data_IF_323490865394
#
_entry.id   IF_323490865394
#
_cell.length_a   1.000
_cell.length_b   1.000
_cell.length_c   1.000
_cell.angle_alpha   90.00
_cell.angle_beta   90.00
_cell.angle_gamma   90.00
#
_symmetry.space_group_name_H-M   'P 1'
#
loop_
_entity.id
_entity.type
_entity.pdbx_description
1 polymer ?
#
# COMPACT_ATOMS: atom_id res chain seq x y z
N UNK A 1 -4.15 -26.55 -21.19
CA UNK A 1 -5.29 -25.70 -21.05
C UNK A 1 -6.07 -26.62 -20.42
N UNK A 2 -5.73 -26.70 -18.76
CA UNK A 2 -6.54 -27.22 -17.61
C UNK A 2 -7.59 -26.43 -17.11
N UNK A 3 -8.54 -26.15 -17.31
CA UNK A 3 -10.00 -25.50 -16.81
C UNK A 3 -10.08 -25.03 -15.61
N UNK A 4 -9.78 -24.25 -15.13
CA UNK A 4 -9.79 -23.67 -13.89
C UNK A 4 -10.85 -22.94 -13.33
N UNK A 5 -12.37 -23.31 -14.44
CA UNK A 5 -13.50 -23.25 -14.15
C UNK A 5 -14.65 -22.94 -12.82
N UNK A 6 -13.46 -23.61 -11.82
CA UNK A 6 -14.41 -24.27 -9.99
C UNK A 6 -13.54 -22.53 -9.60
N UNK A 7 -14.24 -22.03 -9.16
CA UNK A 7 -13.71 -20.98 -8.24
C UNK A 7 -13.22 -21.79 -6.98
N UNK A 8 -12.19 -20.84 -6.78
CA UNK A 8 -11.34 -20.67 -5.45
C UNK A 8 -11.93 -20.03 -3.82
N UNK A 9 -12.33 -20.77 -3.04
CA UNK A 9 -13.22 -20.26 -2.11
C UNK A 9 -12.57 -21.05 -0.36
N UNK A 10 -10.95 -21.47 -0.80
CA UNK A 10 -10.09 -21.54 0.55
C UNK A 10 -8.90 -21.92 0.15
N UNK A 11 -8.10 -21.09 1.76
CA UNK A 11 -6.62 -21.19 1.43
C UNK A 11 -5.77 -22.23 1.03
N UNK A 12 -6.42 -23.04 1.07
CA UNK A 12 -6.01 -24.48 0.65
C UNK A 12 -5.94 -25.01 -0.23
N UNK A 13 -7.17 -24.23 -1.39
CA UNK A 13 -7.18 -24.02 -3.07
C UNK A 13 -6.48 -22.93 -3.45
N UNK A 14 -6.10 -21.95 -2.97
CA UNK A 14 -5.41 -21.18 -3.18
C UNK A 14 -3.89 -21.53 -2.79
N UNK A 15 -3.08 -22.03 -2.19
CA UNK A 15 -2.05 -21.99 -1.89
C UNK A 15 -1.40 -23.94 -2.09
N UNK A 16 -1.75 -23.67 -3.69
CA UNK A 16 -1.34 -25.61 -4.21
C UNK A 16 -0.47 -25.28 -4.78
N UNK A 17 0.76 -26.40 -5.11
CA UNK A 17 1.86 -26.92 -5.98
C UNK A 17 1.49 -26.26 -7.26
N UNK A 18 0.12 -26.32 -7.63
CA UNK A 18 -0.13 -26.45 -9.51
C UNK A 18 -0.41 -24.77 -9.44
N UNK A 19 -1.66 -24.04 -8.45
CA UNK A 19 -1.09 -22.53 -8.41
C UNK A 19 0.31 -21.71 -8.40
N UNK A 20 1.19 -22.32 -7.63
CA UNK A 20 2.93 -22.27 -7.64
C UNK A 20 3.67 -22.37 -8.56
N UNK A 21 2.87 -23.20 -9.50
CA UNK A 21 3.54 -23.37 -10.94
C UNK A 21 3.33 -22.53 -11.56
N UNK A 22 1.82 -21.95 -11.67
CA UNK A 22 1.22 -21.42 -12.73
C UNK A 22 1.95 -20.07 -12.15
N UNK A 23 2.19 -19.57 -10.98
CA UNK A 23 2.46 -18.10 -11.04
C UNK A 23 3.99 -18.03 -12.23
N UNK A 24 4.84 -19.34 -11.37
CA UNK A 24 5.91 -19.44 -12.47
C UNK A 24 5.93 -19.40 -14.01
N UNK A 25 5.23 -19.77 -14.50
CA UNK A 25 4.95 -19.52 -15.85
C UNK A 25 4.17 -18.80 -16.61
N UNK A 26 3.50 -17.96 -15.81
CA UNK A 26 2.50 -17.19 -16.26
C UNK A 26 3.26 -15.80 -17.07
N UNK A 27 2.72 -15.70 -17.82
CA UNK A 27 3.70 -13.98 -18.54
C UNK A 27 2.91 -13.01 -17.58
N UNK A 28 4.07 -12.52 -16.95
CA UNK A 28 3.66 -11.32 -16.44
C UNK A 28 3.76 -10.16 -17.32
N UNK A 29 2.97 -9.14 -18.10
CA UNK A 29 3.87 -8.19 -19.49
C UNK A 29 3.11 -7.04 -18.54
N UNK A 30 4.21 -6.14 -19.01
CA UNK A 30 3.71 -4.44 -18.72
C UNK A 30 3.08 -3.89 -19.13
N UNK A 31 2.10 -4.63 -20.11
CA UNK A 31 0.70 -3.61 -20.63
C UNK A 31 -0.68 -4.19 -19.76
N UNK A 32 -0.14 -5.84 -18.93
CA UNK A 32 -1.20 -6.04 -17.92
C UNK A 32 -1.19 -5.41 -16.89
N UNK A 33 0.33 -4.85 -16.38
CA UNK A 33 0.61 -4.13 -15.11
C UNK A 33 -0.17 -2.96 -15.49
N UNK A 34 -0.10 -2.54 -16.61
CA UNK A 34 -0.72 -0.66 -16.98
C UNK A 34 -2.41 -1.32 -17.16
N UNK A 35 -2.66 -2.09 -17.07
CA UNK A 35 -4.13 -1.99 -16.62
C UNK A 35 -4.66 -2.32 -15.64
N UNK A 36 -3.84 -2.68 -15.14
CA UNK A 36 -3.99 -3.09 -13.24
C UNK A 36 -3.94 -1.67 -13.06
N UNK A 37 -3.33 -0.80 -13.38
CA UNK A 37 -2.69 0.80 -12.50
C UNK A 37 -4.05 1.33 -12.98
N UNK A 38 -4.58 1.16 -14.24
CA UNK A 38 -5.85 1.93 -15.10
C UNK A 38 -6.78 1.76 -14.09
N UNK A 39 -6.81 0.30 -13.92
CA UNK A 39 -8.24 -0.42 -13.18
C UNK A 39 -8.33 0.87 -11.76
N UNK A 40 -7.32 0.41 -10.91
CA UNK A 40 -7.11 1.17 -9.94
C UNK A 40 -7.48 2.47 -10.44
N UNK A 41 -7.05 3.13 -10.78
CA UNK A 41 -7.23 4.55 -10.85
C UNK A 41 -8.93 5.11 -11.27
N UNK A 42 -9.32 4.01 -12.47
CA UNK A 42 -10.78 4.09 -12.73
C UNK A 42 -12.15 4.01 -11.61
N UNK A 43 -11.33 3.28 -10.61
CA UNK A 43 -12.33 3.11 -9.47
C UNK A 43 -11.69 4.39 -8.16
N UNK A 44 -10.42 4.58 -8.46
CA UNK A 44 -10.48 5.93 -7.54
C UNK A 44 -11.05 7.09 -8.01
N UNK A 45 -11.60 6.77 -9.03
CA UNK A 45 -12.29 7.77 -9.62
C UNK A 45 -14.03 8.15 -10.12
N UNK A 46 -14.02 6.58 -10.05
CA UNK A 46 -16.08 6.41 -9.99
C UNK A 46 -16.59 6.99 -9.11
N UNK A 47 -17.67 7.80 -10.00
CA UNK A 47 -18.79 8.46 -8.98
C UNK A 47 -18.00 9.98 -8.17
N UNK A 48 -16.94 9.63 -7.80
CA UNK A 48 -15.75 10.77 -6.94
C UNK A 48 -16.63 12.29 -7.23
N UNK A 49 -16.83 12.82 -6.36
CA UNK A 49 -17.59 14.01 -5.96
C UNK A 49 -16.53 15.38 -5.20
N UNK A 50 -15.79 15.56 -5.74
CA UNK A 50 -14.72 16.93 -5.14
C UNK A 50 -15.86 18.46 -5.05
N UNK A 51 -16.05 18.88 -3.90
CA UNK A 51 -16.40 20.15 -3.12
C UNK A 51 -15.48 21.38 -3.12
N UNK A 52 -15.21 22.41 -3.64
CA UNK A 52 -14.63 23.36 -3.36
C UNK A 52 -15.00 23.95 -2.16
N UNK A 53 -16.38 23.74 -1.59
CA UNK A 53 -16.86 24.26 -0.43
C UNK A 53 -16.49 23.56 1.02
N UNK A 54 -16.15 22.64 1.14
CA UNK A 54 -15.99 21.63 2.10
C UNK A 54 -14.21 21.94 1.86
N UNK A 55 -14.03 21.44 3.46
CA UNK A 55 -12.70 21.36 3.86
C UNK A 55 -11.70 20.74 3.00
N UNK A 56 -9.97 20.99 2.79
CA UNK A 56 -9.39 19.63 2.31
C UNK A 56 -9.52 18.69 3.01
N UNK A 57 -9.66 18.01 4.59
CA UNK A 57 -9.83 17.29 5.07
C UNK A 57 -11.14 16.03 4.35
N UNK A 58 -12.25 16.84 4.71
CA UNK A 58 -13.13 16.24 3.47
C UNK A 58 -13.28 15.61 2.34
N UNK A 59 -12.32 16.68 1.19
CA UNK A 59 -12.01 15.94 0.22
C UNK A 59 -11.04 14.80 -0.01
N UNK A 60 -10.07 14.90 1.10
CA UNK A 60 -9.16 13.59 0.98
C UNK A 60 -9.77 12.55 1.77
N UNK A 61 -11.06 12.78 2.66
CA UNK A 61 -11.41 11.37 3.14
C UNK A 61 -12.20 11.26 1.97
N UNK A 62 -13.27 11.64 0.97
CA UNK A 62 -14.17 11.16 -0.14
C UNK A 62 -13.11 10.41 -1.08
N UNK A 63 -11.63 10.94 -1.30
CA UNK A 63 -10.78 10.28 -2.24
C UNK A 63 -10.72 8.57 -2.01
N UNK A 64 -10.28 9.23 -0.31
CA UNK A 64 -9.82 7.42 0.25
C UNK A 64 -11.29 7.28 0.37
N UNK A 65 -12.10 6.90 0.39
CA UNK A 65 -13.69 6.60 0.74
C UNK A 65 -14.36 5.58 -0.18
N UNK A 66 -13.42 6.08 -1.96
CA UNK A 66 -12.81 5.16 -2.69
C UNK A 66 -12.91 3.67 -2.72
N UNK A 67 -11.90 3.54 -2.21
CA UNK A 67 -11.41 2.21 -1.69
C UNK A 67 -11.17 1.42 -0.43
N UNK A 68 -11.64 2.79 0.72
CA UNK A 68 -11.20 2.26 2.35
C UNK A 68 -12.32 3.00 2.96
N UNK A 69 -12.60 2.25 4.22
CA UNK A 69 -13.83 2.66 5.15
C UNK A 69 -12.79 3.56 6.21
N UNK A 70 -12.90 4.81 6.32
CA UNK A 70 -12.00 5.51 7.54
C UNK A 70 -12.57 5.01 8.60
N UNK A 71 -11.67 4.71 9.87
CA UNK A 71 -12.28 4.76 11.12
C UNK A 71 -12.04 5.99 12.26
N UNK A 72 -12.49 6.05 13.53
CA UNK A 72 -11.47 6.42 14.24
C UNK A 72 -11.08 5.70 15.76
N UNK A 73 -10.21 6.35 16.21
CA UNK A 73 -9.73 4.58 17.12
C UNK A 73 -8.95 5.93 18.29
N UNK A 74 -9.17 5.75 19.46
CA UNK A 74 -8.48 6.35 20.44
C UNK A 74 -7.14 6.08 21.07
N UNK A 75 -6.75 4.55 20.23
CA UNK A 75 -5.75 4.45 20.81
C UNK A 75 -4.54 5.56 20.44
N UNK A 76 -3.66 6.10 21.56
CA UNK A 76 -3.10 6.83 21.69
C UNK A 76 -1.39 6.96 20.78
N UNK A 77 -1.15 5.28 20.64
CA UNK A 77 -0.24 5.20 19.70
C UNK A 77 0.41 5.36 18.70
N UNK A 78 -0.53 5.69 17.83
CA UNK A 78 -0.33 5.83 16.28
C UNK A 78 -1.22 7.04 15.61
N UNK A 79 -0.26 7.90 15.09
CA UNK A 79 -1.07 9.01 13.76
C UNK A 79 -2.02 8.27 13.31
N UNK A 80 -1.73 6.70 12.91
CA UNK A 80 -3.09 5.85 11.96
C UNK A 80 -2.48 4.49 11.53
N UNK A 81 -3.23 3.96 10.90
CA UNK A 81 -3.10 2.57 10.87
C UNK A 81 -3.77 2.20 9.51
N UNK A 82 -3.42 1.73 8.45
CA UNK A 82 -4.22 0.73 7.41
C UNK A 82 -4.44 -1.02 7.51
N UNK A 83 -5.35 -1.29 7.87
CA UNK A 83 -5.51 -2.52 8.17
C UNK A 83 -6.71 -2.96 6.76
N UNK A 84 -6.44 -3.99 5.92
CA UNK A 84 -7.90 -4.72 5.25
C UNK A 84 -9.19 -3.22 4.98
N UNK A 85 -8.75 -3.26 3.42
CA UNK A 85 -9.99 -1.63 3.25
C UNK A 85 -10.19 -1.10 4.31
N UNK A 86 -9.72 -0.49 5.57
CA UNK A 86 -9.76 0.45 6.88
C UNK A 86 -8.49 1.18 7.02
N UNK A 87 -8.41 2.21 7.35
CA UNK A 87 -7.51 3.38 7.43
C UNK A 87 -8.44 3.28 9.26
N UNK A 88 -7.54 3.29 10.45
CA UNK A 88 -7.98 4.21 11.46
C UNK A 88 -6.91 5.24 11.52
N UNK A 89 -7.41 6.25 12.34
CA UNK A 89 -7.31 7.18 12.56
C UNK A 89 -6.99 8.05 13.82
N UNK A 90 -6.43 8.72 14.53
CA UNK A 90 -6.27 9.31 15.46
C UNK A 90 -7.13 10.42 15.63
N UNK A 91 -8.47 10.73 15.59
CA UNK A 91 -9.33 11.26 16.03
C UNK A 91 -9.22 12.88 16.77
N UNK A 92 -7.78 13.22 17.38
CA UNK A 92 -6.59 13.82 18.52
C UNK A 92 -5.88 14.90 17.24
N UNK A 93 -5.48 14.13 16.55
CA UNK A 93 -4.77 14.82 15.61
C UNK A 93 -5.86 15.95 14.74
N UNK A 94 -4.52 17.01 14.41
CA UNK A 94 -5.16 18.40 13.49
C UNK A 94 -5.33 17.93 12.06
N UNK A 95 -6.01 18.47 11.33
CA UNK A 95 -6.80 18.68 10.00
C UNK A 95 -5.36 18.03 9.33
N UNK A 96 -4.58 19.11 9.08
CA UNK A 96 -3.32 18.69 8.12
C UNK A 96 -3.14 17.34 8.39
N UNK A 97 -2.22 16.85 9.65
CA UNK A 97 -1.66 15.35 10.12
C UNK A 97 -3.09 14.34 10.11
N UNK A 98 -4.29 14.52 9.49
CA UNK A 98 -5.19 13.53 9.49
C UNK A 98 -5.12 13.37 7.52
N UNK A 99 -4.98 14.74 6.86
CA UNK A 99 -4.94 14.65 5.36
C UNK A 99 -3.65 13.73 5.31
N UNK A 100 -2.58 14.08 5.55
CA UNK A 100 -1.52 13.33 5.63
C UNK A 100 -0.74 11.89 6.08
N UNK A 101 -1.50 11.22 6.89
CA UNK A 101 -2.65 10.23 7.43
C UNK A 101 -3.22 9.26 6.43
N UNK A 102 -4.21 10.08 5.76
CA UNK A 102 -5.27 9.17 5.12
C UNK A 102 -4.25 9.27 3.88
N UNK A 103 -3.29 10.11 3.58
CA UNK A 103 -2.62 10.01 2.16
C UNK A 103 -1.43 8.66 2.27
N UNK A 104 -1.01 8.84 3.48
CA UNK A 104 -0.09 7.04 3.87
C UNK A 104 -0.20 6.47 3.54
N UNK A 105 -1.51 5.94 4.75
CA UNK A 105 -2.06 4.84 4.92
C UNK A 105 -3.48 4.27 3.59
N UNK A 106 -3.71 5.31 2.73
CA UNK A 106 -3.87 4.92 1.13
C UNK A 106 -2.85 4.55 0.41
N UNK A 107 -1.64 4.46 0.40
CA UNK A 107 -0.62 4.71 -0.54
C UNK A 107 -0.62 3.20 -0.46
N UNK A 108 -0.31 2.55 0.99
CA UNK A 108 -0.31 1.23 1.43
C UNK A 108 -1.24 0.40 0.68
N UNK A 109 -2.47 0.74 1.01
CA UNK A 109 -3.65 0.38 0.62
C UNK A 109 -3.54 -0.25 -0.95
N UNK A 110 -3.32 0.83 -1.74
CA UNK A 110 -3.23 0.92 -3.00
C UNK A 110 -2.15 0.32 -3.53
N UNK A 111 -1.02 0.30 -3.26
CA UNK A 111 0.03 -1.12 -3.00
C UNK A 111 -0.32 -2.27 -2.80
N UNK A 112 -0.71 -2.33 -1.88
CA UNK A 112 -1.30 -3.51 -1.90
C UNK A 112 -2.20 -4.31 -2.65
N UNK A 113 -3.10 -3.33 -3.28
CA UNK A 113 -4.28 -3.33 -4.41
C UNK A 113 -4.06 -4.01 -5.68
N UNK A 114 -2.43 -3.58 -5.54
CA UNK A 114 -1.54 -3.80 -7.01
C UNK A 114 -1.78 -5.45 -7.37
N UNK A 115 -0.83 -5.99 -5.79
CA UNK A 115 -0.71 -7.52 -6.00
C UNK A 115 -2.22 -8.08 -5.70
N UNK A 116 -3.30 -7.52 -5.45
CA UNK A 116 -4.49 -8.15 -5.35
C UNK A 116 -5.21 -8.51 -6.53
N UNK A 117 -4.86 -7.29 -7.44
CA UNK A 117 -5.70 -7.59 -9.05
C UNK A 117 -4.53 -8.43 -9.68
N UNK A 118 -3.24 -8.43 -9.50
CA UNK A 118 -2.44 -9.50 -10.32
C UNK A 118 -2.81 -10.80 -9.40
N UNK A 119 -3.42 -11.45 -8.46
CA UNK A 119 -3.94 -12.57 -7.82
C UNK A 119 -5.22 -12.74 -8.60
N UNK A 120 -6.24 -11.90 -8.86
CA UNK A 120 -7.59 -11.50 -9.26
C UNK A 120 -7.07 -12.06 -10.81
N UNK A 121 -5.95 -11.69 -11.57
CA UNK A 121 -5.59 -12.09 -12.87
C UNK A 121 -5.52 -13.37 -13.39
N UNK A 122 -4.71 -14.04 -12.58
CA UNK A 122 -4.20 -15.80 -12.24
C UNK A 122 -5.48 -16.34 -11.55
N UNK A 123 -6.23 -15.87 -11.22
CA UNK A 123 -6.83 -17.12 -10.19
C UNK A 123 -8.44 -16.54 -10.33
N UNK A 124 -9.20 -17.78 -10.26
CA UNK A 124 -10.65 -16.93 -10.25
C UNK A 124 -11.15 -17.35 -9.05
N UNK A 125 -11.01 -16.48 -8.22
CA UNK A 125 -10.66 -16.74 -6.59
C UNK A 125 -12.65 -15.34 -6.29
N UNK A 126 -13.04 -16.21 -5.41
CA UNK A 126 -14.40 -16.21 -5.28
C UNK A 126 -14.39 -15.32 -4.00
N UNK A 127 -13.54 -15.26 -3.32
CA UNK A 127 -14.15 -14.85 -1.74
C UNK A 127 -12.51 -13.72 -1.68
N UNK A 128 -12.80 -12.57 -0.99
CA UNK A 128 -11.70 -11.24 -1.66
C UNK A 128 -10.33 -11.47 -0.11
N UNK A 129 -11.30 -11.82 0.57
CA UNK A 129 -10.40 -11.95 2.26
C UNK A 129 -9.41 -12.90 1.71
N UNK A 130 -9.50 -14.13 1.24
CA UNK A 130 -8.59 -14.63 0.58
C UNK A 130 -6.97 -14.29 0.43
N UNK A 131 -7.29 -13.02 -0.98
CA UNK A 131 -6.35 -12.95 -1.86
C UNK A 131 -5.78 -11.82 -0.76
N UNK A 132 -6.83 -10.98 0.07
CA UNK A 132 -6.44 -9.77 0.97
C UNK A 132 -5.30 -10.38 1.80
N UNK A 133 -5.93 -11.50 2.61
CA UNK A 133 -4.81 -12.33 4.02
C UNK A 133 -3.66 -12.26 3.11
N UNK A 134 -3.33 -13.09 2.08
CA UNK A 134 -1.93 -13.57 1.63
C UNK A 134 -1.31 -12.49 1.03
N UNK A 135 -2.10 -11.52 0.77
CA UNK A 135 -0.86 -10.15 0.35
C UNK A 135 -0.69 -9.02 1.09
N UNK A 136 -1.78 -9.25 2.39
CA UNK A 136 -1.53 -8.72 3.73
C UNK A 136 0.14 -9.23 4.42
N UNK A 137 -0.14 -10.33 4.69
CA UNK A 137 1.18 -11.35 5.04
C UNK A 137 2.08 -11.36 3.86
N UNK A 138 2.33 -11.28 2.46
CA UNK A 138 3.51 -11.11 1.65
C UNK A 138 4.09 -9.66 2.34
N UNK A 139 3.62 -8.44 2.38
CA UNK A 139 4.14 -7.16 2.57
C UNK A 139 4.91 -7.37 3.92
N UNK A 140 4.06 -7.68 4.82
CA UNK A 140 4.56 -8.02 6.64
C UNK A 140 5.91 -9.10 6.54
N UNK A 141 5.99 -10.09 5.84
CA UNK A 141 6.67 -11.76 5.93
C UNK A 141 8.17 -11.07 6.18
N UNK A 142 8.56 -10.18 5.49
CA UNK A 142 10.00 -9.55 5.52
C UNK A 142 10.06 -8.12 5.99
N UNK A 143 11.27 -7.85 6.56
CA UNK A 143 11.56 -6.72 7.19
C UNK A 143 11.47 -5.70 6.09
N UNK A 144 12.82 -6.27 5.16
CA UNK A 144 12.76 -5.43 3.90
C UNK A 144 11.33 -4.93 3.33
N UNK A 145 10.30 -5.94 2.80
CA UNK A 145 9.35 -5.42 2.23
C UNK A 145 8.62 -4.32 3.21
N UNK A 146 8.21 -4.55 4.52
CA UNK A 146 7.98 -3.87 5.23
C UNK A 146 7.94 -2.38 5.65
N UNK A 147 9.38 -2.43 5.49
CA UNK A 147 10.50 -0.46 5.47
C UNK A 147 10.64 -0.24 4.08
N UNK A 148 10.35 -1.18 2.83
CA UNK A 148 10.38 -0.29 1.36
C UNK A 148 8.71 0.01 1.25
N UNK A 149 7.61 -0.49 1.93
CA UNK A 149 6.56 -0.08 1.92
C UNK A 149 5.64 1.17 2.73
N UNK A 150 6.53 1.34 3.86
CA UNK A 150 6.71 2.79 4.94
C UNK A 150 7.36 4.02 4.10
N UNK A 151 8.84 3.17 3.40
CA UNK A 151 9.32 4.20 2.38
C UNK A 151 8.62 4.50 0.83
N UNK A 152 7.57 4.03 0.61
CA UNK A 152 6.71 4.06 -0.31
C UNK A 152 5.63 5.05 -0.03
N UNK A 153 5.12 4.89 1.18
CA UNK A 153 4.22 5.68 1.67
C UNK A 153 5.22 7.30 2.10
N UNK A 154 6.15 7.27 2.70
CA UNK A 154 6.40 8.51 3.01
C UNK A 154 6.92 9.46 1.65
N UNK A 155 7.52 8.60 1.08
CA UNK A 155 7.52 9.56 -0.33
C UNK A 155 6.52 10.24 -1.10
N UNK A 156 5.50 9.40 -1.34
CA UNK A 156 3.68 9.41 -1.85
C UNK A 156 3.04 10.89 -1.02
N UNK A 157 3.22 10.55 0.45
CA UNK A 157 2.26 11.17 1.55
C UNK A 157 3.35 12.76 1.39
N UNK A 158 4.69 12.74 1.23
CA UNK A 158 5.45 13.95 1.02
C UNK A 158 5.54 15.00 -0.43
N UNK A 159 4.77 14.25 -1.35
CA UNK A 159 4.21 15.04 -2.20
C UNK A 159 3.31 15.51 -2.87
N UNK A 160 2.52 15.20 -1.30
CA UNK A 160 1.18 16.01 -0.99
C UNK A 160 1.42 17.04 0.09
N UNK A 161 2.75 16.91 0.64
CA UNK A 161 2.84 17.76 1.77
C UNK A 161 3.65 18.96 1.60
N UNK A 162 3.79 20.14 2.01
CA UNK A 162 3.72 21.09 1.83
C UNK A 162 5.68 20.71 2.15
N UNK A 163 6.75 20.91 1.29
CA UNK A 163 8.18 20.25 1.32
C UNK A 163 9.04 20.89 2.89
N UNK A 164 8.27 22.45 3.59
CA UNK A 164 9.41 22.52 4.82
C UNK A 164 8.03 21.69 5.85
N UNK A 165 7.41 21.31 5.92
CA UNK A 165 6.68 20.37 6.92
C UNK A 165 6.86 18.87 6.68
N UNK A 166 7.30 18.40 5.61
CA UNK A 166 7.91 16.58 5.57
C UNK A 166 8.58 16.62 6.44
N UNK A 167 8.14 15.19 7.62
CA UNK A 167 8.33 14.39 8.76
C UNK A 167 8.37 12.98 8.32
N UNK A 168 10.05 12.90 8.31
CA UNK A 168 10.38 11.59 8.17
C UNK A 168 10.91 11.02 9.26
N UNK A 169 10.84 11.57 10.66
CA UNK A 169 11.61 11.25 12.00
C UNK A 169 11.04 9.37 12.01
N UNK A 170 9.65 9.41 11.98
CA UNK A 170 9.41 8.23 12.19
C UNK A 170 9.77 7.01 11.54
N UNK A 171 9.87 7.15 10.41
CA UNK A 171 10.75 6.37 9.09
C UNK A 171 11.88 6.10 9.47
N UNK A 172 13.48 7.21 10.03
CA UNK A 172 14.09 7.21 10.46
C UNK A 172 14.14 6.60 11.44
N UNK A 173 13.49 6.35 12.53
CA UNK A 173 13.43 5.26 13.77
C UNK A 173 13.49 3.68 13.78
N UNK A 174 12.23 3.49 12.63
CA UNK A 174 12.06 2.61 12.05
C UNK A 174 13.11 1.85 11.70
N UNK A 175 13.73 2.52 10.77
CA UNK A 175 15.20 2.31 10.43
C UNK A 175 16.28 1.92 11.10
N UNK A 176 16.03 2.24 12.26
CA UNK A 176 17.21 2.26 13.15
C UNK A 176 16.72 1.12 14.09
N UNK A 177 15.27 0.65 14.48
CA UNK A 177 14.96 0.11 15.31
C UNK A 177 15.14 -1.34 14.82
N UNK A 178 14.90 -1.52 13.56
CA UNK A 178 14.89 -2.56 12.84
C UNK A 178 16.42 -3.21 12.31
N UNK A 179 17.00 -2.02 12.50
CA UNK A 179 18.88 -2.45 12.78
C UNK A 179 19.15 -2.66 10.71
N UNK A 180 18.37 -1.99 10.22
CA UNK A 180 18.50 -2.65 8.56
C UNK A 180 19.17 -1.90 7.80
N UNK A 181 20.21 -3.34 7.03
CA UNK A 181 21.32 -2.85 5.93
C UNK A 181 20.55 -2.35 4.99
N UNK A 182 20.60 -0.89 4.42
CA UNK A 182 20.18 -0.86 3.15
C UNK A 182 21.00 -1.11 2.22
N UNK A 183 22.15 -1.76 2.40
CA UNK A 183 22.77 -1.87 0.86
C UNK A 183 22.34 -3.34 0.91
N UNK A 184 21.51 -4.36 1.45
CA UNK A 184 21.45 -5.41 1.20
C UNK A 184 19.79 -5.44 1.00
N UNK A 185 19.18 -4.59 1.08
CA UNK A 185 17.74 -4.08 0.63
C UNK A 185 17.51 -3.29 -0.05
N UNK A 186 18.36 -2.91 -0.59
CA UNK A 186 18.33 -2.08 -2.37
C UNK A 186 17.49 -1.98 -2.99
N UNK A 187 17.40 -3.48 -3.84
CA UNK A 187 16.04 -3.56 -4.38
C UNK A 187 14.81 -3.22 -4.25
N UNK A 188 14.38 -3.83 -2.69
CA UNK A 188 13.22 -3.17 -2.13
C UNK A 188 12.82 -1.81 -2.24
N UNK A 189 14.33 -1.05 -2.06
CA UNK A 189 13.98 0.37 -2.07
C UNK A 189 13.87 0.66 -3.26
N UNK A 190 14.33 0.65 -4.45
CA UNK A 190 14.61 1.17 -5.79
C UNK A 190 13.22 0.23 -6.47
N UNK A 191 12.39 -0.73 -5.99
CA UNK A 191 11.55 -0.99 -6.64
C UNK A 191 10.29 0.04 -5.58
N UNK A 192 10.65 0.22 -4.20
CA UNK A 192 9.53 1.37 -3.69
C UNK A 192 9.34 1.96 -3.80
N UNK A 193 10.65 3.02 -4.37
CA UNK A 193 10.69 3.88 -5.37
C UNK A 193 9.58 4.21 -6.52
N UNK A 194 9.90 3.15 -7.83
CA UNK A 194 9.23 3.19 -9.15
C UNK A 194 7.91 2.92 -8.12
N UNK A 195 7.42 2.12 -7.50
CA UNK A 195 6.01 2.07 -7.34
C UNK A 195 5.63 3.45 -7.09
N UNK A 196 6.45 4.43 -5.87
CA UNK A 196 5.79 5.08 -5.54
C UNK A 196 5.60 6.42 -7.18
N UNK A 197 6.29 6.01 -8.08
CA UNK A 197 5.80 7.07 -9.10
C UNK A 197 4.32 6.89 -9.57
N UNK A 198 4.36 5.60 -10.06
CA UNK A 198 2.70 4.63 -10.12
C UNK A 198 1.31 5.29 -9.60
N UNK A 199 1.77 5.17 -8.28
CA UNK A 199 0.82 5.73 -7.19
C UNK A 199 0.59 7.35 -7.47
N UNK A 200 1.79 7.96 -7.26
CA UNK A 200 1.69 9.34 -7.60
C UNK A 200 0.75 10.16 -8.92
N UNK A 201 0.83 9.16 -10.40
CA UNK A 201 0.33 8.85 -11.27
C UNK A 201 -1.00 8.34 -11.26
N UNK A 202 -1.29 7.71 -10.02
CA UNK A 202 -3.05 7.69 -9.78
C UNK A 202 -3.52 8.55 -8.90
N UNK A 203 -2.80 9.11 -8.46
CA UNK A 203 -3.59 10.36 -7.45
C UNK A 203 -3.31 11.34 -7.57
N UNK A 204 -1.71 12.07 -8.41
CA UNK A 204 -1.99 13.31 -8.70
C UNK A 204 -3.00 13.93 -9.42
N UNK A 205 -4.01 13.49 -10.62
CA UNK A 205 -4.68 13.63 -11.10
C UNK A 205 -6.24 14.59 -10.76
N UNK A 206 -5.94 13.17 -9.26
CA UNK A 206 -7.30 13.47 -8.44
C UNK A 206 -6.62 14.70 -7.24
N UNK A 207 -5.91 14.46 -6.91
CA UNK A 207 -5.78 15.56 -5.74
C UNK A 207 -4.94 16.75 -6.71
N UNK A 208 -5.45 17.19 -7.30
CA UNK A 208 -5.28 18.77 -7.87
C UNK A 208 -4.31 19.39 -7.27
N UNK A 209 -3.58 19.93 -8.44
CA UNK A 209 -3.37 21.42 -7.61
C UNK A 209 -4.04 22.53 -6.90
N UNK A 210 -5.25 22.53 -6.89
CA UNK A 210 -6.53 23.42 -6.38
C UNK A 210 -6.27 22.58 -5.10
N UNK A 211 -6.13 21.24 -5.18
CA UNK A 211 -6.26 20.63 -3.50
C UNK A 211 -5.17 20.66 -3.05
N UNK A 212 -4.07 20.28 -3.50
CA UNK A 212 -2.96 20.21 -3.23
C UNK A 212 -2.76 22.23 -2.46
N UNK A 213 -3.22 23.24 -2.99
CA UNK A 213 -3.10 24.10 -2.57
C UNK A 213 -3.89 24.62 -0.73
N UNK A 214 -5.01 23.93 -1.06
CA UNK A 214 -5.99 23.95 -0.05
C UNK A 214 -5.43 23.26 1.10
N UNK A 215 -4.90 21.96 1.10
CA UNK A 215 -3.94 21.16 2.10
C UNK A 215 -2.77 22.00 2.30
N UNK A 216 -2.12 22.70 1.48
CA UNK A 216 -1.16 23.56 1.89
C UNK A 216 -1.39 25.01 3.11
N UNK A 217 -2.84 25.48 2.33
CA UNK A 217 -3.75 25.98 3.70
C UNK A 217 -3.75 25.86 5.05
N UNK A 218 -4.12 24.25 4.80
CA UNK A 218 -4.96 23.93 5.88
C UNK A 218 -3.35 23.70 7.18
N UNK A 219 -2.21 23.25 6.04
CA UNK A 219 -0.98 23.67 7.52
C UNK A 219 -0.74 24.69 7.87
N UNK A 220 -1.01 25.43 7.20
CA UNK A 220 -0.59 27.36 7.93
C UNK A 220 -1.70 27.56 9.01
N UNK A 221 -3.24 26.72 8.31
CA UNK A 221 -4.42 27.04 9.63
C UNK A 221 -3.94 26.14 10.85
N UNK A 222 -2.87 25.00 10.84
CA UNK A 222 -2.79 24.44 12.28
C UNK A 222 -1.94 24.59 12.39
N UNK A 223 -1.12 25.51 12.20
CA UNK A 223 0.52 25.88 12.44
C UNK A 223 1.58 24.71 12.78
N UNK A 224 1.33 24.43 11.55
CA UNK A 224 2.39 22.55 11.78
C UNK A 224 3.79 23.32 11.54
N UNK A 225 4.84 22.50 12.91
CA UNK A 225 6.34 23.06 12.66
C UNK A 225 6.69 22.42 10.93
N UNK A 226 7.87 23.71 10.92
CA UNK A 226 8.58 23.50 9.81
C UNK A 226 10.22 22.87 9.84
N UNK A 227 10.05 21.73 9.40
CA UNK A 227 11.17 20.60 9.74
C UNK A 227 12.20 20.67 8.59
N UNK A 228 11.56 20.92 7.21
CA UNK A 228 12.74 21.16 6.15
C UNK A 228 13.43 19.86 6.08
N UNK A 229 12.56 18.64 6.42
CA UNK A 229 13.41 17.57 6.31
C UNK A 229 13.31 16.82 4.40
N UNK A 230 14.29 16.22 4.33
CA UNK A 230 14.72 15.83 2.67
C UNK A 230 14.85 14.54 2.93
N UNK A 231 14.03 13.26 2.68
CA UNK A 231 14.43 11.82 2.40
C UNK A 231 15.05 11.90 1.29
N UNK A 232 16.40 11.09 1.32
CA UNK A 232 16.73 11.23 -0.02
C UNK A 232 17.62 9.52 0.34
N UNK A 233 17.34 8.65 -1.21
CA UNK A 233 17.96 7.68 -1.01
C UNK A 233 19.41 7.45 -1.73
N UNK A 234 20.56 6.94 -1.52
CA UNK A 234 21.85 7.01 -2.03
C UNK A 234 21.72 6.81 -3.58
N UNK A 235 21.06 5.77 -3.77
CA UNK A 235 20.60 4.67 -5.10
C UNK A 235 19.55 5.55 -5.74
N UNK A 236 19.15 6.82 -5.45
CA UNK A 236 18.09 7.18 -6.08
C UNK A 236 18.02 7.77 -8.26
N UNK A 237 19.41 7.51 -8.56
CA UNK A 237 19.91 7.31 -9.85
C UNK A 237 19.71 5.82 -10.50
N UNK A 238 19.53 4.53 -9.35
CA UNK A 238 18.96 3.54 -9.64
C UNK A 238 17.69 2.94 -9.91
N UNK A 239 17.53 2.36 -10.76
CA UNK A 239 16.01 2.14 -11.15
C UNK A 239 15.55 1.19 -12.04
N UNK A 240 14.34 0.48 -11.74
CA UNK A 240 14.29 -0.82 -12.11
C UNK A 240 13.25 -0.02 -13.65
N UNK A 241 13.53 -0.62 -15.11
CA UNK A 241 12.61 -0.59 -15.96
C UNK A 241 11.26 -0.89 -15.56
N UNK A 242 10.24 -0.85 -16.18
CA UNK A 242 8.96 -1.16 -16.31
C UNK A 242 9.49 -2.87 -16.62
N UNK A 243 10.01 -3.72 -17.09
CA UNK A 243 10.10 -5.08 -17.57
C UNK A 243 10.67 -5.87 -15.80
N UNK A 244 11.85 -5.02 -15.13
CA UNK A 244 12.22 -5.23 -13.67
C UNK A 244 11.55 -5.30 -12.91
N UNK A 245 10.19 -4.35 -12.66
CA UNK A 245 9.40 -3.72 -11.81
C UNK A 245 8.25 -4.94 -11.82
N UNK A 246 7.85 -5.41 -13.28
CA UNK A 246 7.24 -6.34 -13.46
C UNK A 246 7.36 -7.74 -12.80
N UNK A 247 8.98 -8.07 -13.45
CA UNK A 247 9.33 -9.60 -13.02
C UNK A 247 9.57 -9.50 -11.46
N UNK A 248 9.93 -8.01 -10.55
CA UNK A 248 10.44 -8.47 -8.82
C UNK A 248 9.05 -8.55 -9.07
N UNK A 249 7.03 -7.97 -9.24
CA UNK A 249 6.39 -8.26 -8.46
C UNK A 249 5.85 -10.01 -8.74
N UNK A 250 6.60 -10.64 -10.01
CA UNK A 250 6.37 -11.68 -10.24
C UNK A 250 7.03 -12.60 -8.79
N UNK A 251 7.86 -12.29 -8.97
CA UNK A 251 8.97 -13.05 -7.72
C UNK A 251 8.59 -12.96 -6.48
N UNK A 252 7.96 -11.85 -5.70
CA UNK A 252 7.48 -11.76 -4.53
C UNK A 252 6.23 -12.48 -4.36
N UNK A 253 5.26 -12.64 -5.57
CA UNK A 253 4.09 -13.42 -5.63
C UNK A 253 4.97 -15.33 -5.10
N UNK A 254 5.68 -15.56 -6.54
CA UNK A 254 6.19 -16.12 -6.48
C UNK A 254 6.79 -16.74 -5.10
N UNK A 255 7.78 -16.25 -4.38
CA UNK A 255 8.27 -16.76 -2.79
C UNK A 255 7.51 -16.89 -1.81
N UNK A 256 5.90 -15.95 -2.17
CA UNK A 256 4.88 -16.10 -0.92
C UNK A 256 4.10 -17.48 -0.83
N UNK A 257 3.87 -17.77 -2.38
CA UNK A 257 3.40 -19.07 -2.10
C UNK A 257 4.83 -20.14 -2.12
N UNK A 258 5.46 -20.13 -2.28
CA UNK A 258 7.07 -21.29 -2.25
C UNK A 258 7.06 -21.29 -1.04
N UNK A 259 7.10 -19.91 -0.24
CA UNK A 259 6.54 -20.30 1.44
C UNK A 259 5.75 -21.15 2.07
N UNK A 260 4.91 -21.00 1.60
CA UNK A 260 3.29 -21.89 2.29
C UNK A 260 3.48 -23.39 1.85
N UNK A 261 4.04 -23.33 0.56
CA UNK A 261 4.24 -25.05 0.05
C UNK A 261 4.79 -25.62 0.27
N UNK A 262 6.15 -24.81 0.05
CA UNK A 262 7.56 -25.77 0.44
C UNK A 262 7.88 -25.17 1.80
N UNK A 263 8.25 -23.96 2.08
CA UNK A 263 9.14 -23.15 3.31
C UNK A 263 8.09 -23.80 4.63
N UNK A 264 8.39 -22.54 5.48
CA UNK A 264 7.91 -22.98 6.80
C UNK A 264 6.76 -22.15 6.81
N UNK A 265 5.66 -21.84 5.89
CA UNK A 265 4.55 -21.16 6.05
C UNK A 265 3.25 -22.10 6.56
N UNK A 266 2.30 -21.16 7.65
CA UNK A 266 1.58 -21.73 8.47
C UNK A 266 0.18 -21.07 8.20
N UNK A 267 -0.66 -21.69 7.07
CA UNK A 267 -2.04 -21.61 6.79
C UNK A 267 -2.59 -20.85 8.20
N UNK A 268 -2.74 -21.39 9.16
CA UNK A 268 -3.65 -20.54 10.18
C UNK A 268 -2.75 -19.37 10.49
N UNK A 269 -1.51 -18.82 9.97
CA UNK A 269 -1.20 -17.03 10.32
C UNK A 269 -2.07 -16.31 9.48
N UNK A 270 -2.25 -16.90 7.83
CA UNK A 270 -2.94 -15.88 7.26
C UNK A 270 -4.39 -16.09 7.69
N UNK A 271 -5.00 -17.11 8.47
CA UNK A 271 -6.41 -17.51 9.35
C UNK A 271 -6.56 -16.61 10.23
N UNK A 272 -5.46 -16.01 10.95
CA UNK A 272 -5.13 -15.01 11.91
C UNK A 272 -5.78 -13.71 11.24
N UNK A 273 -4.99 -13.37 10.29
CA UNK A 273 -5.49 -12.21 9.42
C UNK A 273 -6.68 -11.73 9.26
N UNK A 274 -7.46 -13.30 8.42
CA UNK A 274 -8.84 -13.28 8.24
C UNK A 274 -9.71 -12.64 9.53
N UNK A 275 -9.28 -13.90 10.48
CA UNK A 275 -9.85 -13.50 11.90
C UNK A 275 -9.93 -11.82 12.28
N UNK A 276 -8.83 -11.04 12.19
CA UNK A 276 -8.45 -9.81 12.20
C UNK A 276 -9.00 -8.73 11.77
N UNK A 277 -9.57 -9.33 10.29
CA UNK A 277 -10.65 -8.71 9.33
C UNK A 277 -11.87 -8.42 10.02
N UNK A 278 -12.06 -9.15 10.60
CA UNK A 278 -13.65 -9.28 11.19
C UNK A 278 -13.44 -8.84 12.69
N UNK A 279 -12.40 -8.90 13.05
CA UNK A 279 -12.21 -8.58 14.72
C UNK A 279 -11.10 -7.23 14.80
N UNK A 280 -11.61 -6.17 14.44
CA UNK A 280 -10.91 -4.72 15.21
C UNK A 280 -9.99 -4.90 16.39
N UNK A 281 -9.00 -5.85 16.14
CA UNK A 281 -8.31 -5.25 17.52
C UNK A 281 -6.80 -6.44 17.46
N UNK A 282 -6.24 -7.03 16.63
CA UNK A 282 -5.36 -8.05 17.03
C UNK A 282 -4.20 -7.46 16.18
N UNK A 283 -3.73 -6.07 15.21
CA UNK A 283 -2.63 -6.05 15.30
C UNK A 283 -1.94 -4.60 15.86
N UNK A 284 -1.17 -4.86 17.06
CA UNK A 284 -0.10 -4.18 17.60
C UNK A 284 0.76 -5.20 18.27
N UNK A 285 1.88 -6.36 17.47
CA UNK A 285 2.86 -6.58 18.47
C UNK A 285 4.03 -6.24 17.19
#
# INVERSE_FOLDING_TARGET
MISTDKAITSLDQLLTRDNLNHIANADFTVDDYQMILKEIYDESVENLTLDKNISALENIKRIAYQHVNIYFSEKEISSGYYIYNKIYLNNNLSEAQQIVTIIHELTHHIYAEIFEKWLYKLFNVREKFLVESVVMFMLNNSIENRIADEYLSYIVEGRFTPPECQNYLSFLQLLIELNINVEKSKSFFIFAHEISHDIDDILKPIITDKLKQCIAKQFVVDDIDKLYQKLTFDYCDERFDEVEKVEFMQEMLYFIFDYFINGEGNINDLEHYIQGFDNSLMFVE
#
